data_IF_399394904607
#
_entry.id   IF_399394904607
#
_cell.length_a   1.000
_cell.length_b   1.000
_cell.length_c   1.000
_cell.angle_alpha   90.00
_cell.angle_beta   90.00
_cell.angle_gamma   90.00
#
_symmetry.space_group_name_H-M   'P 1'
#
loop_
_entity.id
_entity.type
_entity.pdbx_description
1 polymer ?
#
# COMPACT_ATOMS: atom_id res chain seq x y z
N UNK A 1 57.91 53.08 -23.77
CA UNK A 1 56.25 52.71 -23.41
C UNK A 1 56.14 51.26 -23.03
N UNK A 2 55.71 50.89 -21.89
CA UNK A 2 55.59 50.38 -20.86
C UNK A 2 53.82 49.62 -21.45
N UNK A 3 53.73 48.72 -21.56
CA UNK A 3 51.89 48.06 -21.98
C UNK A 3 52.14 46.95 -20.92
N UNK A 4 51.26 47.31 -19.91
CA UNK A 4 50.49 46.39 -18.79
C UNK A 4 49.29 45.50 -19.87
N UNK A 5 49.95 44.79 -19.73
CA UNK A 5 48.54 43.57 -19.82
C UNK A 5 47.88 43.09 -18.46
N UNK A 6 46.68 43.60 -18.34
CA UNK A 6 45.40 42.92 -17.26
C UNK A 6 45.33 41.97 -17.76
N UNK A 7 45.44 40.69 -16.97
CA UNK A 7 44.71 39.53 -17.35
C UNK A 7 43.47 39.18 -16.43
N UNK A 8 42.18 39.44 -16.96
CA UNK A 8 41.11 38.79 -16.32
C UNK A 8 40.83 37.42 -16.40
N UNK A 9 41.59 36.86 -15.13
CA UNK A 9 40.84 35.65 -14.79
C UNK A 9 39.31 34.79 -14.17
N UNK A 10 38.58 34.43 -15.00
CA UNK A 10 37.17 34.89 -14.91
C UNK A 10 37.03 33.11 -14.21
N UNK A 11 37.17 33.49 -12.91
CA UNK A 11 36.36 32.13 -12.23
C UNK A 11 35.04 32.15 -12.07
N UNK A 12 34.87 30.97 -13.46
CA UNK A 12 33.52 30.10 -13.37
C UNK A 12 33.82 29.06 -12.30
N UNK A 13 33.05 30.07 -11.23
CA UNK A 13 32.62 28.91 -10.16
C UNK A 13 30.83 27.89 -10.51
N UNK A 14 31.62 26.77 -10.79
CA UNK A 14 30.75 25.59 -11.04
C UNK A 14 29.69 25.60 -9.62
N UNK A 15 29.10 26.24 -9.73
CA UNK A 15 28.16 25.47 -8.48
C UNK A 15 27.44 24.02 -8.97
N UNK A 16 27.71 23.11 -8.83
CA UNK A 16 27.80 22.00 -8.37
C UNK A 16 26.27 21.57 -8.09
N UNK A 17 25.13 21.36 -8.73
CA UNK A 17 23.49 21.08 -8.64
C UNK A 17 23.34 19.47 -7.90
N UNK A 18 23.63 19.63 -6.53
CA UNK A 18 23.39 18.84 -5.98
C UNK A 18 22.36 18.05 -6.60
N UNK A 19 22.48 16.53 -7.31
CA UNK A 19 20.79 15.73 -7.76
C UNK A 19 20.41 15.44 -6.33
N UNK A 20 19.33 15.74 -5.99
CA UNK A 20 19.11 14.81 -5.11
C UNK A 20 18.89 13.31 -4.80
N UNK A 21 19.62 12.75 -4.43
CA UNK A 21 19.37 11.20 -4.47
C UNK A 21 18.50 10.18 -3.86
N UNK A 22 17.28 10.14 -5.01
CA UNK A 22 16.22 9.20 -4.79
C UNK A 22 16.15 8.14 -3.81
N UNK A 23 15.81 8.44 -2.64
CA UNK A 23 15.93 6.78 -1.89
C UNK A 23 14.36 6.09 -2.26
N UNK A 24 14.67 4.56 -2.47
CA UNK A 24 13.40 3.69 -3.14
C UNK A 24 13.59 3.01 -1.79
N UNK A 25 12.03 2.58 -1.03
CA UNK A 25 12.15 1.97 -0.31
C UNK A 25 10.44 0.85 -0.78
N UNK A 26 11.47 -0.31 -0.57
CA UNK A 26 10.09 -1.48 -1.15
C UNK A 26 9.18 -1.99 -0.09
N UNK A 27 8.05 -1.37 0.07
CA UNK A 27 7.16 -2.20 1.14
C UNK A 27 6.09 -3.41 0.67
N UNK A 28 6.31 -4.02 -0.35
CA UNK A 28 6.00 -5.04 -0.86
C UNK A 28 6.10 -5.83 -1.97
N UNK A 29 6.55 -6.74 -2.20
CA UNK A 29 6.64 -7.61 -3.71
C UNK A 29 6.29 -8.85 -3.66
N UNK A 30 5.19 -9.35 -4.02
CA UNK A 30 4.46 -10.76 -3.79
C UNK A 30 3.71 -10.89 -4.97
N UNK A 31 3.76 -12.33 -5.13
CA UNK A 31 2.60 -12.96 -6.16
C UNK A 31 1.56 -13.89 -5.29
N UNK A 32 1.57 -13.79 -4.31
CA UNK A 32 0.73 -14.55 -3.08
C UNK A 32 -0.02 -13.44 -2.25
N UNK A 33 -1.42 -13.73 -2.03
CA UNK A 33 -2.20 -13.27 -0.70
C UNK A 33 -1.79 -13.94 0.26
N UNK A 34 -2.50 -13.29 1.23
CA UNK A 34 -2.01 -13.90 2.57
C UNK A 34 -2.61 -15.48 2.95
N UNK A 35 -2.91 -15.95 2.86
CA UNK A 35 -3.49 -17.93 2.43
C UNK A 35 -2.34 -18.06 1.76
N UNK A 36 -1.66 -17.51 0.52
CA UNK A 36 -0.76 -18.16 -0.16
C UNK A 36 -1.03 -18.80 -1.38
N UNK A 37 -2.07 -18.35 -1.34
CA UNK A 37 -2.80 -18.56 -2.88
C UNK A 37 -2.11 -17.37 -4.17
N UNK A 38 -2.21 -17.96 -5.22
CA UNK A 38 -1.78 -17.56 -6.12
C UNK A 38 -2.79 -16.13 -6.61
N UNK A 39 -1.99 -15.05 -6.93
CA UNK A 39 -2.17 -13.57 -7.23
C UNK A 39 -2.31 -13.90 -8.99
N UNK A 40 -3.95 -13.50 -9.34
CA UNK A 40 -4.04 -13.40 -10.94
C UNK A 40 -4.70 -11.79 -11.51
N UNK A 41 -3.95 -11.38 -12.07
CA UNK A 41 -5.19 -10.05 -12.62
C UNK A 41 -6.63 -10.72 -13.06
N UNK A 42 -7.65 -9.55 -12.48
CA UNK A 42 -8.98 -10.20 -13.01
C UNK A 42 -9.11 -10.00 -14.35
N UNK A 43 -9.95 -10.27 -15.08
CA UNK A 43 -10.12 -10.40 -16.39
C UNK A 43 -11.35 -9.13 -17.15
N UNK A 44 -11.13 -8.26 -17.72
CA UNK A 44 -12.08 -7.30 -17.78
C UNK A 44 -11.59 -5.62 -18.41
N UNK A 45 -12.32 -5.03 -18.32
CA UNK A 45 -12.07 -3.26 -18.40
C UNK A 45 -11.51 -3.34 -16.79
N UNK A 46 -9.87 -2.97 -17.03
CA UNK A 46 -9.02 -2.41 -15.82
C UNK A 46 -9.72 -1.29 -15.04
N UNK A 47 -10.19 -1.60 -13.90
CA UNK A 47 -10.37 -0.39 -12.41
C UNK A 47 -9.52 -0.72 -11.24
N UNK A 48 -8.85 0.46 -10.81
CA UNK A 48 -7.89 0.64 -9.91
C UNK A 48 -8.82 1.58 -9.10
N UNK A 49 -9.10 1.25 -7.89
CA UNK A 49 -9.45 2.46 -6.86
C UNK A 49 -8.60 2.04 -5.76
N UNK A 50 -8.42 3.70 -5.45
CA UNK A 50 -7.46 3.71 -3.70
C UNK A 50 -8.04 4.62 -2.91
N UNK A 51 -8.21 4.46 -1.91
CA UNK A 51 -8.49 4.54 -0.79
C UNK A 51 -8.00 5.01 0.32
N UNK A 52 -8.57 5.37 1.81
CA UNK A 52 -8.10 5.77 2.97
C UNK A 52 -9.05 4.65 3.96
N UNK A 53 -9.00 4.16 4.66
CA UNK A 53 -9.28 3.23 5.58
C UNK A 53 -9.59 3.64 6.86
N UNK A 54 -10.26 3.82 7.74
CA UNK A 54 -10.21 3.65 9.03
C UNK A 54 -11.11 3.16 9.58
N UNK A 55 -10.50 2.02 10.77
CA UNK A 55 -11.51 1.47 11.86
C UNK A 55 -10.98 2.06 13.36
N UNK A 56 -11.92 2.71 14.35
CA UNK A 56 -12.02 2.69 15.41
C UNK A 56 -11.46 1.81 16.19
N UNK A 57 -10.93 1.95 17.84
CA UNK A 57 -10.59 1.22 18.49
C UNK A 57 -11.46 0.01 18.64
N UNK A 58 -11.43 -0.73 18.31
CA UNK A 58 -12.38 -2.23 19.06
C UNK A 58 -12.89 -2.29 17.99
N UNK A 59 -13.28 -2.24 17.26
CA UNK A 59 -14.13 -1.79 16.46
C UNK A 59 -14.04 -3.39 15.08
N UNK A 60 -15.37 -3.98 14.86
CA UNK A 60 -14.90 -4.97 13.97
C UNK A 60 -15.12 -4.43 12.39
N UNK A 61 -14.27 -4.79 11.45
CA UNK A 61 -15.13 -5.25 10.19
C UNK A 61 -15.54 -6.23 9.82
N UNK A 62 -16.80 -6.44 9.66
CA UNK A 62 -17.55 -7.98 9.06
C UNK A 62 -17.33 -8.36 8.27
N UNK A 63 -17.69 -10.13 8.06
CA UNK A 63 -17.26 -10.84 6.99
C UNK A 63 -17.72 -10.33 5.91
N UNK A 64 -16.72 -10.70 4.73
CA UNK A 64 -17.17 -10.57 3.87
C UNK A 64 -16.26 -11.15 2.61
N UNK A 65 -16.03 -10.65 1.49
CA UNK A 65 -15.17 -11.76 0.16
C UNK A 65 -15.06 -10.33 -0.88
N UNK A 66 -13.84 -10.99 -1.41
CA UNK A 66 -13.25 -9.82 -2.65
C UNK A 66 -13.50 -10.43 -3.78
N UNK A 67 -13.67 -10.26 -4.79
CA UNK A 67 -13.60 -10.61 -6.45
C UNK A 67 -12.54 -10.64 -7.21
N UNK A 68 -11.57 -9.82 -6.34
CA UNK A 68 -10.23 -9.82 -7.33
C UNK A 68 -9.27 -9.11 -5.90
N UNK A 69 -7.65 -8.99 -6.45
CA UNK A 69 -7.34 -8.52 -5.39
C UNK A 69 -7.30 -7.31 -4.29
N UNK A 70 -6.95 -7.47 -3.14
CA UNK A 70 -7.22 -5.96 -2.82
C UNK A 70 -5.76 -6.15 -1.68
N UNK A 71 -4.88 -5.01 -2.08
CA UNK A 71 -3.83 -4.64 -1.23
C UNK A 71 -3.98 -3.77 -0.15
N UNK A 72 -3.77 -4.11 1.03
CA UNK A 72 -3.73 -3.17 2.15
C UNK A 72 -2.24 -2.85 2.39
N UNK A 73 -1.81 -1.51 3.12
CA UNK A 73 -0.94 -1.00 3.19
C UNK A 73 -0.77 -0.24 4.54
N UNK A 74 -0.53 -0.82 5.94
CA UNK A 74 -1.01 -0.04 7.37
C UNK A 74 -0.46 0.66 7.55
N UNK A 75 -0.79 2.25 8.13
CA UNK A 75 -0.19 3.19 7.68
C UNK A 75 -0.28 3.60 9.83
N UNK A 76 -1.07 3.31 10.02
CA UNK A 76 -1.28 3.21 11.59
C UNK A 76 -2.32 2.40 12.16
N UNK A 77 -1.97 2.17 13.56
CA UNK A 77 -2.84 1.03 14.24
C UNK A 77 -2.45 -0.40 14.05
N UNK A 78 -3.37 -1.14 14.59
CA UNK A 78 -2.76 -2.55 14.74
C UNK A 78 -4.48 -3.39 13.94
N UNK A 79 -4.52 -4.19 12.95
CA UNK A 79 -5.08 -5.64 12.73
C UNK A 79 -5.21 -6.62 12.86
N UNK A 80 -5.80 -7.07 13.30
CA UNK A 80 -6.23 -8.63 13.26
C UNK A 80 -7.24 -9.01 12.10
N UNK A 81 -6.83 -9.92 11.24
CA UNK A 81 -7.56 -10.24 10.01
C UNK A 81 -7.82 -11.72 10.58
N UNK A 82 -9.14 -12.40 10.35
CA UNK A 82 -9.66 -13.29 10.78
C UNK A 82 -10.05 -14.30 9.24
N UNK A 83 -9.59 -14.95 9.29
CA UNK A 83 -10.44 -16.61 8.40
C UNK A 83 -11.28 -17.13 8.59
N UNK A 84 -12.42 -18.27 8.47
CA UNK A 84 -13.00 -18.78 8.29
C UNK A 84 -12.61 -20.43 9.06
N UNK A 85 -10.98 -20.99 8.51
CA UNK A 85 -10.49 -21.49 8.86
C UNK A 85 -9.77 -21.79 10.31
N UNK A 86 -9.85 -20.53 10.89
CA UNK A 86 -9.26 -20.41 12.23
C UNK A 86 -8.03 -19.84 12.19
N UNK A 87 -7.35 -19.79 11.10
CA UNK A 87 -6.08 -18.55 10.57
C UNK A 87 -6.49 -17.35 11.38
N UNK A 88 -5.28 -16.52 11.66
CA UNK A 88 -5.63 -15.66 12.11
C UNK A 88 -3.96 -14.19 11.58
N UNK A 89 -3.94 -13.22 11.30
CA UNK A 89 -2.54 -12.49 11.49
C UNK A 89 -2.75 -11.29 11.24
N UNK A 90 -1.79 -10.94 12.18
CA UNK A 90 -1.69 -9.32 12.80
C UNK A 90 -0.84 -8.05 12.14
N UNK A 91 -0.93 -7.36 11.48
CA UNK A 91 -0.57 -6.45 10.50
C UNK A 91 -0.40 -5.17 11.02
N UNK A 92 0.75 -4.63 10.95
CA UNK A 92 1.49 -3.28 12.18
C UNK A 92 2.00 -1.95 11.05
N UNK A 93 1.76 -1.32 11.55
CA UNK A 93 2.67 0.41 10.55
C UNK A 93 3.69 -0.41 9.98
N UNK A 94 3.66 0.32 8.66
CA UNK A 94 4.95 -0.44 7.60
C UNK A 94 4.48 -1.77 7.05
N UNK A 95 3.75 -2.82 7.30
CA UNK A 95 2.96 -3.75 6.88
C UNK A 95 1.84 -3.70 5.26
N UNK A 96 2.66 -4.69 4.71
CA UNK A 96 1.47 -4.31 3.41
C UNK A 96 0.99 -6.12 3.11
N UNK A 97 -0.50 -6.21 3.10
CA UNK A 97 -0.61 -7.50 2.27
C UNK A 97 -1.71 -7.67 1.09
N UNK A 98 -1.82 -8.72 0.59
CA UNK A 98 -3.12 -8.86 -0.44
C UNK A 98 -4.06 -10.02 0.12
N UNK A 99 -5.39 -9.86 0.46
CA UNK A 99 -6.37 -9.83 0.64
C UNK A 99 -6.64 -11.08 -0.36
N UNK A 100 -6.89 -12.25 -0.06
CA UNK A 100 -7.66 -13.70 -0.09
C UNK A 100 -8.87 -13.23 -1.71
N UNK A 101 -9.05 -13.45 -2.48
CA UNK A 101 -10.25 -13.21 -3.32
C UNK A 101 -10.85 -14.56 -3.85
N UNK A 102 -12.47 -14.54 -3.01
CA UNK A 102 -13.01 -15.73 -2.83
C UNK A 102 -13.26 -16.39 -1.59
N UNK A 103 -12.62 -16.25 -0.83
CA UNK A 103 -12.22 -16.48 1.02
C UNK A 103 -12.70 -15.25 1.57
N UNK A 104 -13.53 -16.17 2.56
CA UNK A 104 -14.54 -14.72 3.47
C UNK A 104 -13.25 -14.54 4.85
N UNK A 105 -13.44 -13.58 4.97
CA UNK A 105 -12.64 -13.33 6.21
C UNK A 105 -12.98 -11.95 7.11
N UNK A 106 -12.71 -11.57 7.83
CA UNK A 106 -13.36 -10.24 9.00
C UNK A 106 -11.63 -9.97 9.02
N UNK A 107 -12.13 -8.59 10.23
CA UNK A 107 -10.89 -7.98 10.70
C UNK A 107 -11.13 -7.23 11.97
N UNK A 108 -10.44 -6.50 12.85
CA UNK A 108 -10.93 -6.16 13.73
C UNK A 108 -9.79 -5.28 14.55
N UNK A 109 -10.04 -4.09 14.70
CA UNK A 109 -8.67 -3.20 15.60
C UNK A 109 -8.91 -3.90 16.38
N UNK A 110 -7.46 -3.97 16.87
CA UNK A 110 -6.83 -5.12 18.28
C UNK A 110 -5.78 -3.80 19.14
N UNK A 111 -5.30 -2.93 18.23
CA UNK A 111 -4.80 -2.20 19.05
C UNK A 111 -5.79 -1.12 19.65
N UNK A 112 -4.62 0.21 20.66
CA UNK A 112 -5.19 0.98 21.11
C UNK A 112 -5.15 2.45 20.45
N UNK A 113 -5.02 2.57 19.41
CA UNK A 113 -5.06 3.78 18.13
C UNK A 113 -5.85 3.25 17.21
N UNK A 114 -6.98 4.17 16.34
CA UNK A 114 -7.64 3.58 14.82
C UNK A 114 -6.47 3.53 14.30
N UNK A 115 -6.93 2.07 13.16
CA UNK A 115 -6.60 2.13 12.19
C UNK A 115 -6.87 3.19 10.83
N UNK A 116 -5.49 3.06 10.23
CA UNK A 116 -5.45 3.79 9.02
C UNK A 116 -4.51 3.22 8.00
N UNK A 117 -5.27 2.64 7.26
CA UNK A 117 -4.62 1.79 6.11
C UNK A 117 -5.01 2.42 4.65
N UNK A 118 -4.10 2.15 3.81
CA UNK A 118 -4.04 2.57 1.98
C UNK A 118 -4.58 1.46 1.15
N UNK A 119 -6.02 1.42 0.95
CA UNK A 119 -6.52 0.08 0.25
C UNK A 119 -6.04 0.65 -1.24
N UNK A 120 -5.89 -0.34 -1.48
CA UNK A 120 -5.74 -0.37 -3.43
C UNK A 120 -6.63 -1.94 -3.91
N UNK A 121 -7.39 -1.35 -4.46
CA UNK A 121 -8.62 -2.57 -5.31
C UNK A 121 -8.24 -2.74 -6.82
N UNK A 122 -7.61 -4.14 -6.75
CA UNK A 122 -7.30 -4.26 -8.27
C UNK A 122 -8.25 -5.46 -9.11
N UNK A 123 -9.53 -4.05 -9.80
CA UNK A 123 -10.52 -4.71 -10.18
C UNK A 123 -10.73 -4.37 -11.35
N UNK A 124 -12.12 -4.58 -11.73
CA UNK A 124 -12.67 -4.20 -12.79
C UNK A 124 -13.87 -3.54 -12.73
N UNK A 125 -13.97 -2.48 -14.03
CA UNK A 125 -15.40 -1.89 -14.44
C UNK A 125 -16.65 -2.45 -13.85
N UNK A 126 -17.57 -2.46 -12.81
CA UNK A 126 -19.15 -2.98 -12.66
C UNK A 126 -19.02 -3.64 -11.76
N UNK A 127 -17.44 -4.66 -11.06
CA UNK A 127 -17.67 -5.13 -9.83
C UNK A 127 -17.35 -4.58 -8.36
N UNK A 128 -18.17 -5.07 -7.29
CA UNK A 128 -17.91 -4.42 -6.33
C UNK A 128 -16.70 -4.81 -5.28
N UNK A 129 -15.98 -4.00 -4.79
CA UNK A 129 -14.96 -4.12 -4.22
C UNK A 129 -14.77 -4.72 -2.53
N UNK A 130 -16.50 -5.15 -1.91
CA UNK A 130 -16.54 -6.35 -1.23
C UNK A 130 -17.94 -6.75 -1.44
N UNK A 131 -18.38 -7.41 -1.38
CA UNK A 131 -19.57 -8.55 -0.81
C UNK A 131 -19.55 -8.85 0.60
N UNK A 132 -20.62 -8.48 1.45
CA UNK A 132 -20.57 -8.81 2.80
C UNK A 132 -21.31 -10.42 2.37
N UNK A 133 -20.80 -11.17 4.08
CA UNK A 133 -21.24 -12.37 4.03
C UNK A 133 -22.51 -12.35 4.99
N UNK A 134 -23.64 -12.96 5.32
CA UNK A 134 -24.36 -13.26 6.06
C UNK A 134 -23.87 -13.97 7.38
#
# INVERSE_FOLDING_TARGET
MLRVVFLFSVLWSMAGQALADGHVKRIISTGETVLGNKIFYPVGEAKITAFEFTVPVGAPVAPHTHSFPVLLIIQQGEVTLDYEDGKSRVYRPGDAFIEDVGVVHSSKNTGDVPIKALVVAIGVEGQKIMTPVK
#
